data_IF_717817928448
#
_entry.id   IF_717817928448
#
_cell.length_a   1.000
_cell.length_b   1.000
_cell.length_c   1.000
_cell.angle_alpha   90.00
_cell.angle_beta   90.00
_cell.angle_gamma   90.00
#
_symmetry.space_group_name_H-M   'P 1'
#
loop_
_entity.id
_entity.type
_entity.pdbx_description
1 polymer ?
#
# COMPACT_ATOMS: atom_id res chain seq x y z
N UNK A 1 3.63 8.43 -12.12
CA UNK A 1 3.51 8.48 -10.83
C UNK A 1 2.94 7.36 -9.78
N UNK A 2 3.39 6.15 -9.93
CA UNK A 2 2.89 5.40 -9.17
C UNK A 2 2.35 4.72 -7.58
N UNK A 3 3.30 5.56 -7.10
CA UNK A 3 2.94 5.81 -5.47
C UNK A 3 1.90 6.44 -4.56
N UNK A 4 1.65 7.40 -6.06
CA UNK A 4 0.40 8.61 -5.78
C UNK A 4 -1.29 7.81 -5.63
N UNK A 5 -1.45 7.18 -6.87
CA UNK A 5 -2.13 5.62 -7.32
C UNK A 5 -2.36 5.08 -6.29
N UNK A 6 -1.27 4.49 -5.91
CA UNK A 6 -1.52 3.54 -4.36
C UNK A 6 -2.26 4.41 -3.05
N UNK A 7 -1.69 5.29 -2.62
CA UNK A 7 -1.91 6.36 -1.81
C UNK A 7 -3.57 7.12 -1.85
N UNK A 8 -3.80 7.06 -2.92
CA UNK A 8 -5.30 7.60 -3.28
C UNK A 8 -6.23 6.25 -3.52
N UNK A 9 -5.98 4.85 -3.56
CA UNK A 9 -6.57 4.04 -3.59
C UNK A 9 -6.70 3.22 -1.80
N UNK A 10 -5.47 3.08 -1.74
CA UNK A 10 -5.30 3.29 0.12
C UNK A 10 -6.78 3.66 0.79
N UNK A 11 -6.66 5.57 0.47
CA UNK A 11 -7.55 6.09 1.42
C UNK A 11 -8.55 6.19 1.15
N UNK A 12 -9.38 5.77 -0.26
CA UNK A 12 -10.43 5.22 -0.54
C UNK A 12 -11.11 3.92 0.06
N UNK A 13 -10.64 3.17 0.05
CA UNK A 13 -10.24 1.52 0.49
C UNK A 13 -10.42 1.54 2.14
N UNK A 14 -9.39 2.10 2.87
CA UNK A 14 -9.86 2.29 4.46
C UNK A 14 -10.91 3.22 4.33
N UNK A 15 -11.76 4.11 3.81
CA UNK A 15 -12.82 5.06 3.98
C UNK A 15 -13.93 4.00 3.68
N UNK A 16 -13.68 3.20 3.00
CA UNK A 16 -15.25 2.33 2.65
C UNK A 16 -15.14 1.18 3.59
N UNK A 17 -13.82 0.82 4.26
CA UNK A 17 -13.75 0.04 5.56
C UNK A 17 -14.01 0.26 6.58
N UNK A 18 -14.22 1.65 7.17
CA UNK A 18 -14.65 2.66 8.13
C UNK A 18 -15.97 2.58 8.25
N UNK A 19 -16.24 2.86 7.27
CA UNK A 19 -17.92 3.54 6.81
C UNK A 19 -18.78 1.72 7.43
N UNK A 20 -18.01 0.76 6.50
CA UNK A 20 -18.62 -0.79 7.07
C UNK A 20 -18.52 -0.90 8.68
N UNK A 21 -17.75 -0.88 9.17
CA UNK A 21 -17.37 -1.10 10.57
C UNK A 21 -18.21 -0.33 11.46
N UNK A 22 -18.32 1.13 10.96
CA UNK A 22 -18.95 1.78 12.16
C UNK A 22 -17.79 2.98 13.07
N UNK A 23 -18.72 3.79 13.46
CA UNK A 23 -17.75 4.97 14.53
C UNK A 23 -16.95 3.80 15.45
N UNK A 24 -15.63 4.35 15.39
CA UNK A 24 -14.74 3.95 16.07
C UNK A 24 -13.86 2.76 16.11
N UNK A 25 -14.26 2.22 14.54
CA UNK A 25 -13.43 1.24 13.87
C UNK A 25 -11.65 1.41 13.75
N UNK A 26 -11.45 3.27 13.48
CA UNK A 26 -10.04 3.68 13.79
C UNK A 26 -10.50 4.17 15.04
N UNK A 27 -10.45 3.39 16.83
CA UNK A 27 -9.82 4.05 17.72
C UNK A 27 -8.70 4.65 17.97
N UNK A 28 -8.66 6.12 18.14
CA UNK A 28 -8.20 6.66 19.02
C UNK A 28 -6.36 6.24 18.55
N UNK A 29 -6.04 6.03 17.79
CA UNK A 29 -4.18 6.32 17.44
C UNK A 29 -4.60 7.20 16.11
N UNK A 30 -4.11 8.62 16.60
CA UNK A 30 -3.64 9.44 15.82
C UNK A 30 -2.54 9.04 15.18
N UNK A 31 -1.80 7.97 14.11
CA UNK A 31 -0.45 7.92 14.04
C UNK A 31 0.23 8.99 14.32
N UNK A 32 1.88 8.52 14.83
CA UNK A 32 2.58 9.41 15.15
C UNK A 32 2.84 9.99 13.82
N UNK A 33 2.85 11.11 13.76
CA UNK A 33 3.26 11.80 12.23
C UNK A 33 4.52 11.43 12.42
N UNK A 34 4.90 11.01 11.48
CA UNK A 34 6.45 10.32 10.68
C UNK A 34 6.88 11.59 9.39
N UNK A 35 7.71 12.12 10.32
CA UNK A 35 8.45 13.34 9.57
C UNK A 35 9.59 12.96 9.22
N UNK A 36 9.91 11.60 9.21
CA UNK A 36 11.69 11.88 9.48
C UNK A 36 11.69 11.55 7.33
N UNK A 37 13.14 11.78 7.42
CA UNK A 37 13.05 11.74 5.76
C UNK A 37 13.26 10.58 5.29
N UNK A 38 13.43 10.08 3.83
CA UNK A 38 13.24 8.52 3.61
C UNK A 38 15.04 8.38 4.12
N UNK A 39 15.09 7.30 4.58
CA UNK A 39 16.46 6.19 4.39
C UNK A 39 16.99 6.41 2.91
N UNK A 40 17.89 6.79 3.00
CA UNK A 40 19.15 6.44 1.93
C UNK A 40 20.22 5.78 2.21
N UNK A 41 20.85 5.18 1.40
CA UNK A 41 20.08 4.78 0.43
C UNK A 41 19.40 3.79 -0.07
N UNK A 42 18.23 3.86 -0.93
CA UNK A 42 16.96 2.76 -1.24
C UNK A 42 17.39 2.13 -2.59
N UNK A 43 18.02 1.14 -1.97
CA UNK A 43 18.38 -0.73 -3.04
C UNK A 43 16.80 -0.57 -3.62
N UNK A 44 16.97 -1.60 -4.63
CA UNK A 44 15.43 -1.56 -5.71
C UNK A 44 16.22 -3.63 -5.27
N UNK A 45 14.99 -4.13 -4.93
CA UNK A 45 14.85 -5.53 -4.64
C UNK A 45 13.89 -5.80 -5.74
N UNK A 46 12.76 -5.29 -6.43
CA UNK A 46 12.64 -6.22 -7.87
C UNK A 46 11.59 -5.09 -8.11
N UNK A 47 11.25 -4.91 -9.83
CA UNK A 47 10.42 -4.22 -9.78
C UNK A 47 8.84 -4.38 -10.02
N UNK A 48 8.12 -3.56 -9.68
CA UNK A 48 6.71 -4.03 -9.44
C UNK A 48 5.61 -3.80 -11.10
N UNK A 49 5.16 -4.73 -11.15
CA UNK A 49 4.17 -4.89 -12.47
C UNK A 49 2.86 -4.74 -11.61
N UNK A 50 2.17 -5.30 -11.11
CA UNK A 50 0.51 -4.96 -10.82
C UNK A 50 0.75 -5.10 -9.26
N UNK A 51 -0.37 -4.33 -8.74
CA UNK A 51 -0.73 -3.63 -7.49
C UNK A 51 -2.06 -4.12 -6.84
N UNK A 52 -1.92 -4.83 -5.96
CA UNK A 52 -3.57 -5.82 -5.57
C UNK A 52 -3.77 -4.86 -4.21
N UNK A 53 -4.87 -4.53 -3.81
CA UNK A 53 -5.68 -3.55 -2.35
C UNK A 53 -6.49 -4.42 -2.02
N UNK A 54 -6.53 -5.05 -0.89
CA UNK A 54 -7.78 -5.48 -0.67
C UNK A 54 -8.11 -5.27 0.96
N UNK A 55 -9.01 -5.75 1.50
CA UNK A 55 -9.56 -5.51 3.24
C UNK A 55 -9.59 -7.10 3.58
N UNK A 56 -8.52 -7.82 4.51
CA UNK A 56 -8.90 -9.33 5.14
C UNK A 56 -9.44 -8.94 6.14
N UNK A 57 -10.76 -9.37 6.57
CA UNK A 57 -11.88 -9.87 7.54
C UNK A 57 -11.61 -10.49 8.94
N UNK A 58 -10.48 -11.58 8.27
CA UNK A 58 -9.94 -12.23 9.72
C UNK A 58 -8.95 -11.79 10.61
N UNK A 59 -7.86 -11.26 9.60
CA UNK A 59 -6.80 -10.01 10.52
C UNK A 59 -7.17 -8.94 10.78
N UNK A 60 -8.41 -8.43 9.90
CA UNK A 60 -8.76 -7.13 10.33
C UNK A 60 -8.05 -5.81 10.06
N UNK A 61 -7.04 -6.11 8.65
CA UNK A 61 -5.94 -5.64 7.98
C UNK A 61 -6.64 -5.01 6.56
N UNK A 62 -5.39 -4.16 5.88
CA UNK A 62 -5.71 -3.70 4.76
C UNK A 62 -4.71 -4.66 4.20
N UNK A 63 -4.65 -5.08 2.95
CA UNK A 63 -3.75 -6.07 2.36
C UNK A 63 -3.19 -5.36 0.69
N UNK A 64 -1.76 -4.96 0.98
CA UNK A 64 -1.30 -4.53 -0.14
C UNK A 64 -0.59 -5.42 -0.97
N UNK A 65 -0.87 -5.80 -2.50
CA UNK A 65 0.36 -6.99 -2.53
C UNK A 65 1.26 -6.32 -4.09
N UNK A 66 1.97 -6.56 -3.83
CA UNK A 66 3.48 -6.14 -4.82
C UNK A 66 3.29 -7.25 -5.94
N UNK A 67 3.16 -7.41 -7.04
CA UNK A 67 3.30 -8.59 -8.20
C UNK A 67 4.68 -8.21 -8.56
N UNK A 68 5.90 -8.51 -8.45
CA UNK A 68 7.19 -8.14 -9.84
C UNK A 68 6.08 -8.21 -11.01
N UNK A 69 7.42 -7.69 -11.68
CA UNK A 69 7.33 -7.61 -13.55
C UNK A 69 7.68 -9.06 -13.81
N UNK A 70 7.08 -9.68 -14.55
CA UNK A 70 7.27 -11.43 -15.04
C UNK A 70 6.87 -11.05 -16.73
N UNK A 71 7.81 -11.99 -17.18
CA UNK A 71 7.34 -12.46 -18.63
C UNK A 71 5.84 -13.15 -18.89
N UNK A 72 5.22 -13.87 -17.90
CA UNK A 72 4.36 -14.39 -17.88
C UNK A 72 3.01 -13.12 -17.70
N UNK A 73 1.67 -12.98 -18.38
CA UNK A 73 0.52 -12.49 -18.27
C UNK A 73 0.37 -12.33 -16.57
N UNK A 74 -0.28 -11.76 -15.59
CA UNK A 74 -0.86 -11.85 -14.75
C UNK A 74 -2.12 -11.86 -15.08
N UNK A 75 -2.85 -13.08 -14.54
CA UNK A 75 -4.26 -12.64 -14.66
C UNK A 75 -4.92 -12.00 -12.99
N UNK A 76 -5.60 -11.34 -13.26
CA UNK A 76 -6.50 -10.46 -12.60
C UNK A 76 -6.55 -11.14 -11.27
N UNK A 77 -7.58 -12.45 -11.63
CA UNK A 77 -8.04 -12.99 -10.70
C UNK A 77 -7.17 -13.77 -9.76
N UNK A 78 -6.06 -13.96 -10.05
CA UNK A 78 -5.27 -14.53 -9.37
C UNK A 78 -4.09 -13.47 -7.83
N UNK A 79 -4.64 -11.96 -8.31
CA UNK A 79 -4.35 -11.30 -7.43
C UNK A 79 -5.43 -10.78 -6.07
N UNK A 80 -4.48 -11.08 -5.09
CA UNK A 80 -4.94 -11.22 -3.93
C UNK A 80 -5.79 -12.71 -3.26
N UNK A 81 -5.36 -13.51 -4.53
CA UNK A 81 -5.94 -15.22 -3.89
C UNK A 81 -4.59 -15.56 -3.11
N UNK A 82 -5.11 -16.60 -2.63
CA UNK A 82 -3.77 -17.62 -2.32
C UNK A 82 -3.38 -18.50 -2.96
N UNK A 83 -3.33 -18.11 -4.21
CA UNK A 83 -2.66 -19.42 -5.35
C UNK A 83 -1.38 -19.68 -4.95
N UNK A 84 -0.23 -20.49 -5.08
CA UNK A 84 0.94 -20.41 -5.24
C UNK A 84 1.40 -20.26 -7.11
N UNK A 85 0.50 -20.41 -7.94
CA UNK A 85 0.97 -20.17 -9.05
C UNK A 85 0.76 -17.94 -9.42
N UNK A 86 2.14 -17.74 -9.67
CA UNK A 86 2.22 -16.33 -10.20
C UNK A 86 3.56 -16.12 -9.93
N UNK A 87 3.44 -14.57 -10.88
CA UNK A 87 5.12 -13.52 -10.46
C UNK A 87 5.37 -13.88 -8.88
N UNK A 88 6.68 -13.73 -8.40
CA UNK A 88 7.34 -13.35 -7.12
C UNK A 88 6.37 -12.02 -6.44
N UNK A 89 6.09 -12.17 -5.43
CA UNK A 89 4.77 -11.31 -4.95
C UNK A 89 5.10 -10.90 -3.31
N UNK A 90 5.04 -9.69 -2.88
CA UNK A 90 5.36 -8.89 -1.75
C UNK A 90 3.86 -8.58 -0.87
N UNK A 91 3.37 -9.20 -0.02
CA UNK A 91 2.18 -8.77 0.94
C UNK A 91 2.24 -7.97 2.00
N UNK A 92 1.72 -6.71 2.17
CA UNK A 92 2.21 -6.52 3.34
C UNK A 92 0.53 -5.54 3.98
N UNK A 93 0.75 -6.92 5.41
CA UNK A 93 -0.57 -6.25 5.79
C UNK A 93 -0.21 -4.70 7.21
N UNK A 94 -1.28 -3.89 6.62
CA UNK A 94 -1.77 -2.97 7.36
C UNK A 94 -2.58 -2.44 8.49
N UNK A 95 -2.05 -2.54 9.57
CA UNK A 95 -3.78 -1.94 10.91
C UNK A 95 -4.43 -0.88 9.71
N UNK A 96 -5.57 -0.22 10.01
CA UNK A 96 -6.21 0.55 9.81
C UNK A 96 -5.26 2.31 10.13
N UNK A 97 -4.75 2.32 10.94
CA UNK A 97 -4.31 3.65 11.35
C UNK A 97 -3.13 3.52 10.83
N UNK A 98 -1.85 2.06 10.56
CA UNK A 98 -0.68 1.94 9.53
C UNK A 98 -1.33 1.89 8.00
N UNK A 99 -2.48 2.08 7.81
CA UNK A 99 -2.94 2.55 6.31
C UNK A 99 -3.33 3.73 6.25
N UNK A 100 -3.48 4.89 7.23
CA UNK A 100 -4.05 5.85 7.09
C UNK A 100 -2.75 6.99 7.43
N UNK A 101 -1.81 5.79 7.89
CA UNK A 101 -0.66 6.92 8.53
C UNK A 101 0.48 7.20 7.23
N UNK A 102 0.15 5.77 6.56
CA UNK A 102 0.89 5.45 5.20
C UNK A 102 0.72 6.77 4.09
N UNK A 103 -0.41 7.03 3.96
CA UNK A 103 -1.46 7.26 3.02
C UNK A 103 -1.34 8.79 3.15
N UNK A 104 -1.13 9.26 4.20
CA UNK A 104 -0.95 10.91 4.56
C UNK A 104 0.21 11.29 4.52
N UNK A 105 1.41 10.04 4.84
CA UNK A 105 2.58 10.51 4.30
C UNK A 105 3.31 10.45 3.06
N UNK A 106 2.20 9.23 2.49
CA UNK A 106 3.16 9.44 1.01
C UNK A 106 2.19 10.82 0.10
N UNK A 107 0.90 11.42 0.42
CA UNK A 107 1.02 12.59 0.41
C UNK A 107 1.75 13.90 0.30
N UNK A 108 2.46 13.57 1.97
CA UNK A 108 3.14 14.85 2.25
C UNK A 108 4.75 14.89 0.94
N UNK A 109 4.95 13.25 1.19
CA UNK A 109 6.44 13.05 0.49
C UNK A 109 6.13 13.54 -0.65
N UNK A 110 4.72 13.37 -1.72
CA UNK A 110 4.62 13.48 -3.01
C UNK A 110 4.28 14.85 -2.81
N UNK A 111 4.10 16.07 -2.40
CA UNK A 111 3.87 17.25 -2.45
C UNK A 111 5.27 17.97 -2.28
N UNK A 112 6.05 17.05 -1.42
CA UNK A 112 7.19 17.77 -1.20
C UNK A 112 8.28 18.54 -2.49
N UNK A 113 7.81 17.58 -3.52
CA UNK A 113 8.34 17.26 -4.74
C UNK A 113 9.91 16.22 -4.76
N UNK A 114 9.80 15.73 -5.82
CA UNK A 114 11.18 14.64 -5.98
C UNK A 114 11.59 15.60 -6.35
N UNK A 115 13.24 15.66 -5.72
CA UNK A 115 14.44 16.05 -6.68
C UNK A 115 14.58 14.51 -7.75
N UNK A 116 14.67 15.22 -8.90
CA UNK A 116 14.77 13.49 -10.11
C UNK A 116 15.72 13.00 -9.58
N UNK A 117 15.55 11.37 -10.03
CA UNK A 117 16.31 10.61 -9.39
C UNK A 117 17.68 10.66 -10.19
N UNK A 118 19.06 10.98 -9.34
CA UNK A 118 20.43 10.40 -10.47
C UNK A 118 20.33 8.66 -11.40
N UNK A 119 20.40 9.53 -12.68
CA UNK A 119 20.26 8.37 -13.67
C UNK A 119 21.49 7.59 -13.88
#
# INVERSE_FOLDING_TARGET
MRVAVLAERLSALLDEVVRRLGDGAVEAGEPAVDTEPLSTPVEQEFRVGTMGLGWDIESRAIVVELLAVSEQEVDESMVLDDTEEGPDAVRVFLSLVQARAFATRAERVLSAGRRPCPL
#
